data_IF_581315496836
#
_entry.id   IF_581315496836
#
_cell.length_a   1.000
_cell.length_b   1.000
_cell.length_c   1.000
_cell.angle_alpha   90.00
_cell.angle_beta   90.00
_cell.angle_gamma   90.00
#
_symmetry.space_group_name_H-M   'P 1'
#
loop_
_entity.id
_entity.type
_entity.pdbx_description
1 polymer ?
#
# COMPACT_ATOMS: atom_id res chain seq x y z
N UNK A 1 27.99 19.69 15.16
CA UNK A 1 27.98 18.71 14.08
C UNK A 1 27.28 17.39 14.62
N UNK A 2 25.90 17.43 14.89
CA UNK A 2 25.15 15.76 14.32
C UNK A 2 25.86 14.81 13.56
N UNK A 3 25.71 14.12 13.81
CA UNK A 3 26.28 12.80 13.38
C UNK A 3 24.80 12.23 12.05
N UNK A 4 24.63 12.52 10.71
CA UNK A 4 23.84 12.09 10.00
C UNK A 4 24.05 10.61 9.94
N UNK A 5 23.13 10.20 10.75
CA UNK A 5 22.92 8.61 10.68
C UNK A 5 22.49 8.49 9.55
N UNK A 6 23.38 7.37 9.10
CA UNK A 6 22.85 6.46 7.29
C UNK A 6 21.81 5.90 7.91
N UNK A 7 20.73 6.60 7.43
CA UNK A 7 19.02 6.03 7.77
C UNK A 7 18.59 5.01 6.72
N UNK A 8 19.50 4.66 5.31
CA UNK A 8 19.58 4.35 4.17
C UNK A 8 19.88 2.48 4.58
N UNK A 9 18.37 1.92 4.23
CA UNK A 9 18.67 0.86 4.38
C UNK A 9 18.58 -0.11 6.08
N UNK A 10 17.65 0.77 6.59
CA UNK A 10 17.47 0.89 7.87
C UNK A 10 15.75 0.52 7.91
N UNK A 11 15.45 -0.22 8.90
CA UNK A 11 13.84 0.07 9.30
C UNK A 11 13.82 0.04 10.72
N UNK A 12 12.95 1.32 10.75
CA UNK A 12 13.50 2.30 12.23
C UNK A 12 12.36 2.50 13.07
N UNK A 13 12.46 2.54 14.61
CA UNK A 13 10.83 2.03 15.31
C UNK A 13 11.02 3.21 15.44
N UNK A 14 9.62 4.68 15.40
CA UNK A 14 9.29 5.55 15.71
C UNK A 14 8.74 5.99 15.35
N UNK A 15 7.81 7.60 15.41
CA UNK A 15 7.34 8.10 14.54
C UNK A 15 7.76 8.67 12.93
N UNK A 16 6.57 8.46 12.22
CA UNK A 16 6.92 8.83 10.88
C UNK A 16 7.10 10.42 10.47
N UNK A 17 6.43 10.93 11.07
CA UNK A 17 7.06 12.24 11.30
C UNK A 17 7.78 13.32 11.60
N UNK A 18 8.41 12.43 12.90
CA UNK A 18 9.77 12.94 13.41
C UNK A 18 11.09 12.19 12.26
N UNK A 19 10.97 11.21 12.01
CA UNK A 19 11.67 10.27 11.07
C UNK A 19 12.06 10.97 10.30
N UNK A 20 11.07 11.21 9.20
CA UNK A 20 10.77 11.86 7.92
C UNK A 20 11.65 13.05 7.70
N UNK A 21 11.52 13.87 8.76
CA UNK A 21 12.30 15.72 9.40
C UNK A 21 13.41 15.20 8.80
N UNK A 22 14.50 14.24 9.70
CA UNK A 22 15.60 13.89 9.32
C UNK A 22 16.05 13.30 7.83
N UNK A 23 14.92 13.02 7.22
CA UNK A 23 15.66 12.45 5.56
C UNK A 23 15.69 13.90 5.07
N UNK A 24 16.87 13.93 4.09
CA UNK A 24 16.98 14.77 3.10
C UNK A 24 16.00 15.04 2.33
N UNK A 25 15.99 16.34 1.71
CA UNK A 25 14.85 17.25 0.91
C UNK A 25 15.38 15.99 -0.39
N UNK A 26 14.11 15.56 -1.73
CA UNK A 26 14.46 15.06 -3.02
C UNK A 26 15.47 14.34 -2.72
N UNK A 27 15.20 12.80 -1.88
CA UNK A 27 16.29 11.95 -1.88
C UNK A 27 15.57 10.55 -2.22
N UNK A 28 14.36 10.78 -1.86
CA UNK A 28 13.13 9.31 -2.09
C UNK A 28 12.92 9.45 -3.34
N UNK A 29 13.02 7.94 -4.39
CA UNK A 29 12.74 8.07 -5.59
C UNK A 29 11.39 6.93 -5.72
N UNK A 30 10.53 6.50 -4.45
CA UNK A 30 9.57 5.72 -4.83
C UNK A 30 9.02 5.44 -3.02
N UNK A 31 7.77 5.83 -2.98
CA UNK A 31 7.04 5.15 -1.61
C UNK A 31 5.93 4.84 -1.79
N UNK A 32 6.13 3.61 -1.02
CA UNK A 32 4.71 2.64 -1.64
C UNK A 32 4.56 2.44 -0.07
N UNK A 33 3.28 2.45 0.29
CA UNK A 33 2.23 2.69 1.91
C UNK A 33 1.44 2.12 1.72
N UNK A 34 0.59 0.90 2.90
CA UNK A 34 -0.25 1.10 3.16
C UNK A 34 -0.64 1.91 4.81
N UNK A 35 -1.25 3.12 4.90
CA UNK A 35 -1.70 3.55 5.93
C UNK A 35 -2.57 3.20 7.03
N UNK A 36 -2.33 3.48 8.81
CA UNK A 36 -3.06 2.49 9.34
C UNK A 36 -4.76 3.23 9.00
N UNK A 37 -5.25 1.82 8.76
CA UNK A 37 -6.74 1.75 8.84
C UNK A 37 -7.71 2.38 10.11
N UNK A 38 -7.78 3.65 9.49
CA UNK A 38 -8.98 4.59 10.67
C UNK A 38 -9.48 4.40 12.02
N UNK A 39 -10.62 3.00 11.64
CA UNK A 39 -11.59 2.27 12.89
C UNK A 39 -11.30 0.93 12.00
N UNK A 40 -10.96 0.27 10.86
CA UNK A 40 -11.29 -1.16 10.47
C UNK A 40 -10.23 -1.99 10.94
N UNK A 41 -9.43 -2.32 11.63
CA UNK A 41 -8.16 -2.67 12.68
C UNK A 41 -8.08 -2.15 13.63
N UNK A 42 -8.66 -3.39 14.81
CA UNK A 42 -7.85 -3.29 16.36
C UNK A 42 -6.13 -3.68 16.08
N UNK A 43 -5.34 -2.63 15.73
CA UNK A 43 -4.25 -2.60 16.12
C UNK A 43 -3.93 -3.15 17.82
N UNK A 44 -4.64 -2.61 18.34
CA UNK A 44 -4.11 -3.40 20.17
C UNK A 44 -4.64 -4.94 20.77
N UNK A 45 -4.64 -5.59 19.89
CA UNK A 45 -5.12 -7.31 20.05
C UNK A 45 -3.80 -7.72 19.69
N UNK A 46 -2.96 -7.15 18.69
CA UNK A 46 -1.92 -7.96 18.66
C UNK A 46 -0.40 -7.59 19.19
N UNK A 47 -0.57 -6.41 19.92
CA UNK A 47 0.64 -6.28 20.53
C UNK A 47 0.41 -5.90 22.13
N UNK A 48 1.02 -6.21 23.16
CA UNK A 48 1.35 -6.09 24.36
C UNK A 48 2.78 -4.89 24.58
N UNK A 49 2.03 -4.08 25.22
CA UNK A 49 2.56 -2.73 24.77
C UNK A 49 2.17 -1.30 24.32
N UNK A 50 2.76 -0.31 24.45
CA UNK A 50 2.29 0.81 24.40
C UNK A 50 2.71 1.66 22.39
N UNK A 51 2.57 0.80 21.43
CA UNK A 51 3.01 1.43 20.76
C UNK A 51 2.52 1.34 19.34
N UNK A 52 0.99 1.60 19.53
CA UNK A 52 0.10 2.06 17.46
C UNK A 52 0.29 3.17 17.42
N UNK A 53 0.22 3.05 16.10
CA UNK A 53 0.17 5.02 16.01
C UNK A 53 -1.18 6.17 16.39
N UNK A 54 -2.44 5.05 16.18
CA UNK A 54 -3.87 5.33 17.03
C UNK A 54 -4.03 4.83 18.35
N UNK A 55 -2.96 4.28 19.09
CA UNK A 55 -3.31 3.53 19.87
C UNK A 55 -3.96 4.29 21.17
N UNK A 56 -4.97 3.84 21.74
CA UNK A 56 -5.90 4.63 23.25
C UNK A 56 -6.90 5.48 22.53
N UNK A 57 -6.75 5.73 21.35
CA UNK A 57 -7.78 6.64 20.09
C UNK A 57 -9.07 6.01 19.97
N UNK A 58 -9.92 5.84 20.50
CA UNK A 58 -11.37 4.75 20.64
C UNK A 58 -12.07 4.93 19.15
N UNK A 59 -11.81 6.64 18.00
CA UNK A 59 -12.57 6.63 17.49
C UNK A 59 -11.97 8.14 16.70
N UNK A 60 -11.32 8.07 15.85
CA UNK A 60 -10.70 9.07 15.16
C UNK A 60 -12.33 9.36 14.59
N UNK A 61 -12.13 10.63 14.74
CA UNK A 61 -13.19 11.60 13.20
C UNK A 61 -12.71 11.73 12.05
N UNK A 62 -13.16 11.26 11.01
CA UNK A 62 -12.77 11.44 10.06
C UNK A 62 -11.97 12.79 9.45
N UNK A 63 -12.36 13.85 9.77
CA UNK A 63 -11.01 14.54 9.27
C UNK A 63 -9.93 14.86 10.13
N UNK A 64 -9.87 14.43 11.09
CA UNK A 64 -8.49 14.38 12.34
C UNK A 64 -7.82 13.34 11.42
N UNK A 65 -8.45 11.90 11.06
CA UNK A 65 -7.50 11.30 10.37
C UNK A 65 -7.08 11.65 9.09
N UNK A 66 -8.04 12.58 8.41
CA UNK A 66 -7.34 12.92 6.98
C UNK A 66 -6.41 13.58 7.18
N UNK A 67 -6.28 14.66 8.23
CA UNK A 67 -5.30 15.82 8.52
C UNK A 67 -4.08 15.08 8.94
N UNK A 68 -4.47 14.41 9.19
CA UNK A 68 -3.02 13.53 10.23
C UNK A 68 -2.70 12.93 8.65
N UNK A 69 -2.65 12.33 7.84
CA UNK A 69 -2.41 11.86 6.54
C UNK A 69 -2.23 12.87 5.69
N UNK A 70 -2.77 14.01 5.81
CA UNK A 70 -2.41 15.24 4.40
C UNK A 70 -1.27 15.63 4.97
N UNK A 71 -1.10 15.74 6.39
CA UNK A 71 0.15 16.38 6.76
C UNK A 71 1.60 15.67 6.39
N UNK A 72 1.41 14.12 6.88
CA UNK A 72 2.74 13.32 6.08
C UNK A 72 2.66 12.85 4.98
N UNK A 73 1.65 12.90 4.05
CA UNK A 73 2.17 12.37 2.29
C UNK A 73 2.07 13.85 1.91
N UNK A 74 1.42 14.92 2.43
CA UNK A 74 1.75 16.37 1.32
C UNK A 74 2.97 17.12 1.89
N UNK A 75 2.82 17.10 2.70
CA UNK A 75 4.35 17.96 3.64
C UNK A 75 5.56 16.76 4.03
N UNK A 76 5.02 15.80 4.68
CA UNK A 76 6.80 14.98 4.93
C UNK A 76 7.12 14.23 3.95
N UNK A 77 6.35 13.20 3.32
CA UNK A 77 6.76 12.11 2.25
C UNK A 77 6.77 13.22 1.13
N UNK A 78 6.36 14.25 0.59
CA UNK A 78 6.03 15.21 -0.59
C UNK A 78 7.87 16.25 -0.58
N UNK A 79 8.42 16.45 0.28
CA UNK A 79 9.45 16.99 0.76
C UNK A 79 10.65 16.28 0.46
N UNK A 80 10.46 14.82 0.65
CA UNK A 80 12.00 13.84 0.35
C UNK A 80 11.51 13.68 -0.78
N UNK A 81 10.69 13.02 -1.14
CA UNK A 81 10.85 12.44 -2.58
C UNK A 81 11.14 13.26 -4.04
N UNK A 82 11.97 12.63 -4.74
CA UNK A 82 12.64 13.57 -5.92
C UNK A 82 11.66 13.87 -6.58
N UNK A 83 11.79 15.79 -7.17
CA UNK A 83 11.01 15.44 -8.65
C UNK A 83 11.08 14.23 -9.62
N UNK A 84 10.07 14.12 -10.15
CA UNK A 84 9.41 12.76 -10.55
C UNK A 84 9.19 11.64 -10.25
N UNK A 85 9.73 11.98 -9.04
CA UNK A 85 9.38 10.28 -8.02
C UNK A 85 7.90 9.99 -7.83
N UNK A 86 7.58 9.19 -7.23
CA UNK A 86 6.09 8.59 -6.96
C UNK A 86 6.12 7.83 -5.31
N UNK A 87 5.10 8.43 -5.20
CA UNK A 87 4.17 7.73 -4.10
C UNK A 87 2.97 6.86 -4.04
N UNK A 88 2.87 5.74 -4.04
CA UNK A 88 1.94 4.93 -4.08
C UNK A 88 0.97 4.80 -2.60
N UNK A 89 -0.20 4.70 -2.47
CA UNK A 89 -0.68 4.75 -1.23
C UNK A 89 -1.89 3.45 -1.53
N UNK A 90 -1.71 2.12 -0.78
CA UNK A 90 -2.72 1.12 -0.82
C UNK A 90 -4.09 1.60 0.20
N UNK A 91 -5.16 2.16 0.01
CA UNK A 91 -5.73 2.33 0.80
C UNK A 91 -7.59 1.88 0.64
N UNK A 92 -8.18 1.21 1.46
CA UNK A 92 -9.85 0.87 1.22
C UNK A 92 -10.38 1.67 1.56
N UNK A 93 -11.90 1.97 1.31
CA UNK A 93 -12.90 2.07 1.26
C UNK A 93 -13.34 1.91 2.82
N UNK A 94 -13.94 2.50 3.84
CA UNK A 94 -14.04 1.86 5.26
C UNK A 94 -16.06 2.37 5.33
N UNK A 95 -16.42 1.25 6.21
CA UNK A 95 -17.77 1.12 6.56
C UNK A 95 -18.06 1.41 7.95
N UNK A 96 -18.95 2.46 8.02
CA UNK A 96 -18.84 3.07 9.33
C UNK A 96 -20.71 3.24 9.45
N UNK A 97 -21.08 2.62 10.18
CA UNK A 97 -22.68 2.67 10.65
C UNK A 97 -23.56 2.48 9.71
N UNK A 98 -22.98 1.27 9.05
CA UNK A 98 -24.03 1.12 7.27
C UNK A 98 -23.06 1.96 6.88
N UNK A 99 -22.80 3.35 6.43
CA UNK A 99 -22.68 4.06 5.48
C UNK A 99 -20.92 3.30 5.17
N UNK A 100 -21.24 3.70 3.51
CA UNK A 100 -19.76 3.81 2.79
C UNK A 100 -19.09 4.79 2.63
N UNK A 101 -17.87 4.70 3.55
CA UNK A 101 -16.61 6.21 3.55
C UNK A 101 -16.03 6.16 2.61
N UNK A 102 -15.84 6.74 1.48
CA UNK A 102 -14.77 6.66 0.32
C UNK A 102 -13.71 7.45 0.66
N UNK A 103 -13.02 6.64 1.93
CA UNK A 103 -11.16 7.20 2.58
C UNK A 103 -10.42 7.14 1.17
N UNK A 104 -10.32 6.58 0.51
CA UNK A 104 -9.16 7.19 -1.05
C UNK A 104 -9.62 8.26 -1.35
N UNK A 105 -10.63 8.44 -2.27
CA UNK A 105 -11.38 9.38 -2.95
C UNK A 105 -11.19 10.85 -1.73
N UNK A 106 -11.36 10.29 -0.42
CA UNK A 106 -11.79 11.83 0.26
C UNK A 106 -9.99 12.05 0.86
N UNK A 107 -8.97 11.92 0.73
CA UNK A 107 -7.58 11.67 0.61
C UNK A 107 -7.17 12.35 -0.60
N UNK A 108 -7.44 11.61 -1.61
CA UNK A 108 -7.21 12.20 -2.60
C UNK A 108 -6.99 13.12 -2.95
N UNK A 109 -8.42 14.08 -2.88
CA UNK A 109 -9.04 15.35 -2.97
C UNK A 109 -8.03 16.63 -2.10
N UNK A 110 -7.56 16.19 -1.14
CA UNK A 110 -6.87 16.44 -0.60
C UNK A 110 -4.98 16.60 -0.87
N UNK A 111 -4.99 15.49 -1.43
CA UNK A 111 -3.31 15.22 -1.81
C UNK A 111 -3.22 15.82 -3.04
N UNK A 112 -3.77 16.08 -4.48
CA UNK A 112 -3.52 16.24 -5.48
C UNK A 112 -4.36 18.09 -6.15
N UNK A 113 -3.38 18.08 -6.66
CA UNK A 113 -3.51 20.20 -7.40
C UNK A 113 -5.14 20.22 -7.50
N UNK A 114 -5.62 21.32 -7.21
CA UNK A 114 -4.82 22.79 -6.51
C UNK A 114 -4.78 22.44 -5.49
N UNK A 115 -5.81 21.64 -4.39
CA UNK A 115 -5.43 21.61 -2.85
C UNK A 115 -4.79 21.11 -2.13
N UNK A 116 -3.79 20.09 -2.88
CA UNK A 116 -2.57 19.47 -2.62
C UNK A 116 -1.17 19.60 -3.22
N UNK A 117 0.12 18.62 -3.24
CA UNK A 117 0.91 19.31 -4.01
C UNK A 117 1.56 17.98 -4.83
N UNK A 118 0.83 17.13 -4.71
CA UNK A 118 0.90 16.04 -5.97
C UNK A 118 -0.06 16.23 -7.05
N UNK A 119 0.87 15.31 -8.10
CA UNK A 119 -0.16 14.80 -9.13
C UNK A 119 -0.48 13.77 -9.46
N UNK A 120 -2.01 13.10 -9.69
CA UNK A 120 -2.29 12.22 -9.52
C UNK A 120 -2.05 11.66 -10.89
N UNK A 121 -1.13 10.64 -10.82
CA UNK A 121 -0.64 9.86 -11.91
C UNK A 121 -1.59 8.64 -12.33
N UNK A 122 -2.31 8.18 -11.45
CA UNK A 122 -2.91 6.63 -12.22
C UNK A 122 -3.64 6.26 -10.77
N UNK A 123 -5.03 5.64 -10.68
CA UNK A 123 -5.13 5.09 -9.50
C UNK A 123 -5.69 3.23 -10.22
N UNK A 124 -4.83 2.57 -9.33
CA UNK A 124 -4.86 1.21 -10.02
C UNK A 124 -5.54 0.23 -8.89
N UNK A 125 -6.56 -0.54 -9.11
CA UNK A 125 -7.63 -1.51 -8.39
C UNK A 125 -6.92 -2.37 -8.03
N UNK A 126 -6.77 -2.64 -6.72
CA UNK A 126 -6.02 -4.16 -6.51
C UNK A 126 -7.36 -5.20 -6.12
N UNK A 127 -7.77 -5.97 -6.78
CA UNK A 127 -9.28 -7.03 -6.48
C UNK A 127 -8.39 -8.44 -5.82
N UNK A 128 -8.80 -8.05 -4.78
CA UNK A 128 -8.51 -9.19 -4.07
C UNK A 128 -9.49 -10.57 -4.47
N UNK A 129 -8.94 -11.41 -4.72
CA UNK A 129 -9.54 -12.74 -5.50
C UNK A 129 -10.44 -13.89 -4.53
N UNK A 130 -9.68 -13.76 -4.13
CA UNK A 130 -10.03 -14.73 -2.68
C UNK A 130 -10.53 -14.22 -1.72
N UNK A 131 -10.95 -12.54 -1.17
CA UNK A 131 -11.64 -12.51 -0.05
C UNK A 131 -11.18 -11.08 -0.12
N UNK A 132 -12.40 -10.59 0.83
CA UNK A 132 -12.93 -9.15 0.99
C UNK A 132 -14.11 -8.82 1.89
N UNK A 133 -14.31 -8.03 2.47
CA UNK A 133 -15.23 -7.70 3.17
C UNK A 133 -16.48 -8.19 3.46
N UNK A 134 -16.98 -9.16 3.57
CA UNK A 134 -18.42 -10.24 3.59
C UNK A 134 -19.29 -9.23 3.92
N UNK A 135 -20.00 -8.83 3.29
CA UNK A 135 -21.40 -8.07 3.50
C UNK A 135 -22.73 -8.65 2.83
N UNK A 136 -22.80 -9.75 1.90
CA UNK A 136 -23.96 -9.78 1.86
C UNK A 136 -24.53 -10.87 2.77
N UNK A 137 -24.34 -11.07 3.75
CA UNK A 137 -24.85 -12.04 5.03
C UNK A 137 -25.80 -11.10 5.53
N UNK A 138 -26.08 -9.72 5.78
CA UNK A 138 -27.11 -9.14 5.93
C UNK A 138 -28.43 -9.38 4.55
N UNK A 139 -27.60 -9.57 3.28
CA UNK A 139 -29.08 -9.99 2.33
C UNK A 139 -29.57 -11.68 2.44
N UNK A 140 -28.71 -11.85 3.19
CA UNK A 140 -29.24 -13.48 3.21
C UNK A 140 -30.25 -13.99 4.48
N UNK A 141 -29.93 -13.41 5.14
CA UNK A 141 -31.04 -13.01 6.18
C UNK A 141 -32.02 -12.41 5.56
N UNK A 142 -31.81 -11.03 4.77
CA UNK A 142 -32.88 -10.39 4.84
C UNK A 142 -32.87 -10.10 3.16
N UNK A 143 -33.41 -11.16 2.47
CA UNK A 143 -33.31 -11.22 0.94
C UNK A 143 -34.41 -10.19 0.12
N UNK A 144 -34.46 -8.92 0.74
CA UNK A 144 -35.47 -8.04 -0.02
C UNK A 144 -34.64 -6.52 -0.21
N UNK A 145 -35.55 -6.24 -1.36
CA UNK A 145 -34.85 -4.90 -1.63
C UNK A 145 -34.51 -4.00 -0.59
N UNK A 146 -33.36 -3.08 -0.96
CA UNK A 146 -32.58 -2.20 -0.01
C UNK A 146 -31.69 -2.66 1.34
N UNK A 147 -31.69 -4.06 1.26
CA UNK A 147 -31.21 -4.92 2.63
C UNK A 147 -29.78 -5.38 1.77
N UNK A 148 -29.38 -5.40 0.48
CA UNK A 148 -28.51 -5.84 -0.15
C UNK A 148 -27.41 -4.86 -0.32
N UNK A 149 -26.12 -5.35 0.45
CA UNK A 149 -24.81 -4.57 0.13
C UNK A 149 -24.01 -5.60 -0.53
N UNK A 150 -22.83 -4.88 -1.41
CA UNK A 150 -22.33 -5.71 -2.00
C UNK A 150 -20.77 -5.62 -1.59
N UNK A 151 -20.17 -7.02 -1.37
CA UNK A 151 -18.84 -7.16 -0.81
C UNK A 151 -18.15 -6.03 -1.35
N UNK A 152 -17.03 -5.75 -0.64
CA UNK A 152 -16.07 -4.74 -0.82
C UNK A 152 -14.33 -5.85 -1.38
N UNK A 153 -14.57 -5.97 -2.38
CA UNK A 153 -13.59 -6.72 -3.32
C UNK A 153 -12.63 -6.66 -3.46
N UNK A 154 -11.97 -5.01 -3.31
CA UNK A 154 -10.74 -3.91 -4.26
C UNK A 154 -10.29 -3.32 -3.14
N UNK A 155 -9.16 -3.06 -3.20
CA UNK A 155 -8.87 -1.94 -2.49
C UNK A 155 -7.88 -0.92 -3.23
N UNK A 156 -8.13 0.22 -3.18
CA UNK A 156 -7.36 1.61 -4.16
C UNK A 156 -5.73 1.95 -3.79
N UNK A 157 -5.08 1.97 -4.94
CA UNK A 157 -3.81 2.15 -5.20
C UNK A 157 -3.51 3.49 -6.14
N UNK A 158 -3.17 4.53 -4.84
CA UNK A 158 -3.18 5.79 -5.52
C UNK A 158 -1.71 6.17 -5.48
N UNK A 159 -1.62 6.50 -7.23
CA UNK A 159 -0.19 6.54 -7.55
C UNK A 159 -0.14 8.17 -7.90
N UNK A 160 0.58 8.80 -6.82
CA UNK A 160 1.00 10.26 -6.60
C UNK A 160 2.49 10.27 -7.56
N UNK A 161 2.62 11.60 -8.31
CA UNK A 161 3.34 12.33 -8.89
C UNK A 161 4.17 13.17 -8.51
N UNK A 162 5.43 13.50 -8.14
CA UNK A 162 5.96 14.97 -7.62
C UNK A 162 6.58 15.35 -9.01
N UNK A 163 5.66 16.76 -9.02
CA UNK A 163 6.40 17.60 -10.61
C UNK A 163 5.68 17.00 -11.68
N UNK A 164 5.91 17.83 -12.74
CA UNK A 164 5.17 17.38 -14.68
C UNK A 164 5.57 16.02 -15.02
N UNK A 165 4.94 16.06 -15.63
CA UNK A 165 5.27 14.79 -16.70
C UNK A 165 6.38 14.36 -17.12
N UNK A 166 7.20 15.58 -17.37
CA UNK A 166 9.17 15.26 -17.74
C UNK A 166 9.66 15.57 -16.77
N UNK A 167 9.33 15.78 -15.43
CA UNK A 167 10.30 15.81 -14.55
C UNK A 167 10.68 14.88 -14.08
N UNK A 168 12.28 14.74 -13.66
CA UNK A 168 13.26 13.20 -13.62
C UNK A 168 13.18 12.18 -14.70
N UNK A 169 12.68 12.71 -15.61
CA UNK A 169 13.40 11.71 -17.05
C UNK A 169 14.59 11.55 -17.84
N UNK A 170 14.93 10.49 -17.10
CA UNK A 170 16.66 10.28 -17.09
C UNK A 170 16.54 9.01 -17.77
N UNK A 171 16.67 8.63 -19.04
CA UNK A 171 17.04 7.52 -20.08
C UNK A 171 17.86 6.94 -19.48
N UNK A 172 17.74 6.22 -18.16
CA UNK A 172 18.11 4.83 -18.23
C UNK A 172 17.69 4.06 -19.32
N UNK A 173 18.81 3.31 -20.15
CA UNK A 173 18.31 2.01 -21.12
C UNK A 173 18.14 0.75 -20.51
N UNK A 174 17.96 0.56 -19.46
CA UNK A 174 18.26 -0.43 -18.22
C UNK A 174 16.62 -0.97 -18.71
N UNK A 175 16.44 -1.70 -19.93
CA UNK A 175 15.41 -2.98 -19.76
C UNK A 175 14.18 -3.27 -18.38
N UNK A 176 13.24 -3.40 -18.36
CA UNK A 176 12.89 -3.68 -16.88
C UNK A 176 12.97 -5.14 -17.16
N UNK A 177 13.29 -6.09 -16.16
CA UNK A 177 13.53 -7.32 -16.79
C UNK A 177 12.19 -8.04 -16.32
N UNK A 178 11.13 -7.85 -17.18
CA UNK A 178 9.92 -8.10 -17.45
C UNK A 178 9.67 -9.13 -18.57
N UNK A 179 9.25 -10.06 -18.75
CA UNK A 179 8.88 -11.08 -19.97
C UNK A 179 8.40 -9.85 -20.53
N UNK A 180 7.75 -9.61 -21.78
CA UNK A 180 6.57 -8.71 -22.61
C UNK A 180 4.94 -9.37 -22.16
N UNK A 181 4.61 -10.59 -21.67
CA UNK A 181 3.56 -11.23 -21.63
C UNK A 181 3.39 -10.69 -20.13
N UNK A 182 4.06 -10.79 -18.91
CA UNK A 182 3.92 -10.13 -17.73
C UNK A 182 4.06 -8.53 -17.87
N UNK A 183 4.30 -7.70 -18.43
CA UNK A 183 4.25 -6.37 -18.65
C UNK A 183 2.76 -5.83 -19.31
N UNK A 184 2.60 -6.70 -20.12
CA UNK A 184 1.30 -6.53 -21.04
C UNK A 184 -0.17 -6.75 -20.65
N UNK A 185 0.64 -8.04 -20.00
CA UNK A 185 -0.75 -8.69 -19.45
C UNK A 185 -1.61 -8.48 -17.75
N UNK A 186 -0.18 -8.36 -16.83
CA UNK A 186 -0.68 -7.76 -15.69
C UNK A 186 -0.15 -6.37 -15.17
N UNK A 187 1.31 -6.02 -15.16
CA UNK A 187 1.56 -5.47 -14.61
C UNK A 187 1.17 -3.87 -15.23
N UNK A 188 0.79 -3.48 -16.32
CA UNK A 188 0.54 -2.42 -16.93
C UNK A 188 -1.05 -2.13 -17.11
N UNK A 189 -2.01 -3.37 -17.04
CA UNK A 189 -3.17 -2.94 -16.34
C UNK A 189 -3.82 -2.48 -15.07
N UNK A 190 -4.52 -1.53 -14.97
CA UNK A 190 -5.08 -0.77 -13.69
C UNK A 190 -5.77 -1.23 -13.04
N UNK A 191 -6.12 -2.90 -12.96
CA UNK A 191 -6.39 -3.45 -12.18
C UNK A 191 -5.76 -4.76 -12.54
N UNK A 192 -5.67 -4.83 -11.08
CA UNK A 192 -4.87 -6.41 -10.50
C UNK A 192 -5.40 -7.27 -9.81
N UNK A 193 -5.24 -8.40 -9.87
CA UNK A 193 -6.22 -9.51 -9.59
C UNK A 193 -4.51 -10.35 -8.79
N UNK A 194 -4.82 -9.83 -7.27
CA UNK A 194 -3.89 -10.16 -6.75
C UNK A 194 -4.35 -10.97 -5.28
N UNK A 195 -4.16 -12.41 -4.89
CA UNK A 195 -4.76 -12.94 -3.85
C UNK A 195 -4.25 -12.13 -2.32
N UNK A 196 -4.96 -11.73 -1.17
CA UNK A 196 -4.46 -11.19 -0.22
C UNK A 196 -3.83 -12.23 0.51
N UNK A 197 -3.04 -11.89 1.38
CA UNK A 197 -2.23 -12.55 2.38
C UNK A 197 -3.12 -13.73 3.68
N UNK A 198 -3.39 -14.50 3.40
CA UNK A 198 -3.72 -15.88 4.56
C UNK A 198 -3.93 -14.91 5.57
N UNK A 199 -4.73 -14.91 6.73
CA UNK A 199 -4.89 -14.45 7.59
C UNK A 199 -4.37 -15.47 8.59
N UNK A 200 -3.21 -14.85 9.56
CA UNK A 200 -2.17 -16.24 10.64
C UNK A 200 -0.91 -15.76 9.82
N UNK A 201 -0.96 -16.09 8.43
CA UNK A 201 0.26 -16.23 7.90
C UNK A 201 1.47 -15.28 8.36
N UNK A 202 1.17 -13.85 8.49
CA UNK A 202 2.07 -13.04 8.90
C UNK A 202 2.06 -12.51 10.23
N UNK A 203 2.15 -12.19 11.38
CA UNK A 203 2.18 -11.90 12.58
C UNK A 203 2.06 -10.15 12.47
N UNK A 204 0.91 -9.86 11.56
CA UNK A 204 0.68 -8.34 11.32
C UNK A 204 -1.09 -8.90 11.12
N UNK A 205 -1.45 -8.15 11.59
CA UNK A 205 -3.03 -7.93 11.06
C UNK A 205 -3.60 -7.66 9.98
N UNK A 206 -2.89 -6.49 9.31
CA UNK A 206 -3.44 -6.70 7.41
C UNK A 206 -2.26 -6.30 6.65
N UNK A 207 -1.47 -7.40 6.46
CA UNK A 207 -0.78 -6.77 5.66
C UNK A 207 -0.71 -7.31 4.22
N UNK A 208 -0.50 -6.39 2.93
CA UNK A 208 -0.74 -6.82 1.58
C UNK A 208 0.23 -7.36 1.13
N UNK A 209 -0.28 -7.98 -0.21
CA UNK A 209 1.00 -9.16 -0.71
C UNK A 209 2.04 -8.56 -1.48
N UNK A 210 3.25 -9.27 -0.89
CA UNK A 210 4.62 -8.52 -1.48
C UNK A 210 4.38 -8.48 -3.22
N UNK A 211 3.62 -8.93 -3.67
CA UNK A 211 3.34 -8.91 -5.42
C UNK A 211 3.05 -6.94 -5.86
N UNK A 212 2.31 -6.43 -4.79
CA UNK A 212 2.51 -5.28 -4.96
C UNK A 212 3.65 -4.66 -5.01
N UNK A 213 4.06 -4.67 -3.82
CA UNK A 213 5.52 -3.04 -3.80
C UNK A 213 6.21 -3.85 -5.32
N UNK A 214 6.62 -5.22 -5.27
CA UNK A 214 6.93 -5.87 -6.33
C UNK A 214 6.78 -5.06 -8.08
N UNK A 215 5.35 -4.63 -8.32
CA UNK A 215 5.11 -4.19 -9.43
C UNK A 215 5.09 -3.16 -9.63
N UNK A 216 4.85 -2.23 -8.31
CA UNK A 216 4.94 -0.35 -8.39
C UNK A 216 6.55 -0.22 -8.55
N UNK A 217 7.75 -1.11 -7.56
CA UNK A 217 8.46 -1.53 -7.89
C UNK A 217 9.28 -1.16 -9.65
N UNK A 218 8.89 -2.07 -10.30
CA UNK A 218 8.98 -2.67 -11.84
C UNK A 218 8.65 -1.19 -12.64
N UNK A 219 7.19 -0.56 -12.06
CA UNK A 219 6.63 0.14 -12.91
C UNK A 219 7.46 1.91 -12.75
N UNK A 220 8.15 2.24 -11.73
CA UNK A 220 8.47 3.57 -10.91
C UNK A 220 9.78 3.49 -10.60
N UNK A 221 10.99 2.39 -10.55
CA UNK A 221 12.09 2.63 -9.41
C UNK A 221 12.89 1.91 -10.26
N UNK A 222 14.39 2.35 -10.43
CA UNK A 222 15.74 1.15 -10.54
C UNK A 222 16.38 0.67 -9.33
N UNK A 223 17.01 -0.35 -10.22
CA UNK A 223 18.22 -0.84 -9.12
C UNK A 223 19.16 0.52 -8.27
N UNK A 224 19.11 0.25 -7.05
CA UNK A 224 19.70 1.27 -6.46
C UNK A 224 18.56 2.62 -6.04
N UNK A 225 17.82 2.65 -6.58
CA UNK A 225 16.81 3.61 -6.24
C UNK A 225 16.68 3.79 -4.44
N UNK A 226 15.99 4.34 -3.87
CA UNK A 226 15.38 4.73 -2.55
C UNK A 226 14.02 4.43 -2.26
N UNK A 227 13.15 3.22 -1.90
CA UNK A 227 12.08 3.26 -1.56
C UNK A 227 11.89 3.12 0.50
N UNK A 228 11.14 3.89 0.02
CA UNK A 228 10.47 4.63 1.30
C UNK A 228 9.06 3.32 2.23
N UNK A 229 8.73 3.32 2.88
CA UNK A 229 7.53 2.61 3.34
C UNK A 229 7.35 3.33 4.74
N UNK A 230 6.61 4.76 5.27
CA UNK A 230 6.26 5.64 6.50
C UNK A 230 5.59 4.50 7.34
N UNK A 231 5.14 3.69 7.20
CA UNK A 231 3.82 2.49 7.86
C UNK A 231 4.42 1.49 7.38
N UNK A 232 5.83 0.80 7.84
CA UNK A 232 6.16 -0.46 7.12
C UNK A 232 5.41 -1.88 8.05
N UNK A 233 4.70 -1.97 9.02
CA UNK A 233 4.65 -2.88 9.81
C UNK A 233 5.36 -4.29 9.41
N UNK A 234 4.79 -4.98 8.72
CA UNK A 234 5.91 -6.49 8.88
C UNK A 234 7.09 -6.59 7.61
N UNK A 235 6.74 -5.22 6.92
CA UNK A 235 7.86 -5.13 6.46
C UNK A 235 7.55 -5.37 4.75
N UNK A 236 6.78 -5.53 4.12
CA UNK A 236 6.31 -6.37 3.03
C UNK A 236 7.11 -5.49 1.58
N UNK A 237 6.97 -4.01 1.39
CA UNK A 237 8.08 -2.92 1.07
C UNK A 237 9.39 -3.37 0.99
N UNK A 238 9.81 -3.51 2.34
CA UNK A 238 11.34 -2.91 2.56
C UNK A 238 11.91 -4.81 2.11
N UNK A 239 11.48 -5.64 2.60
CA UNK A 239 11.76 -6.49 2.10
C UNK A 239 11.63 -6.89 0.47
N UNK A 240 10.48 -6.27 -0.41
CA UNK A 240 10.62 -6.56 -1.56
C UNK A 240 11.69 -5.64 -2.44
N UNK A 241 12.15 -4.71 -1.51
CA UNK A 241 13.18 -3.68 -2.35
C UNK A 241 14.47 -4.24 -1.88
N UNK A 242 15.01 -4.91 -0.85
CA UNK A 242 16.00 -5.42 -0.10
C UNK A 242 16.45 -6.28 -1.72
N UNK A 243 15.54 -7.44 -1.65
CA UNK A 243 15.53 -8.32 -2.95
C UNK A 243 15.38 -7.85 -3.82
N UNK A 244 15.18 -7.10 -4.61
CA UNK A 244 15.25 -6.32 -5.94
C UNK A 244 16.59 -5.49 -6.18
N UNK A 245 17.70 -5.17 -4.99
CA UNK A 245 18.31 -4.43 -4.99
C UNK A 245 17.93 -3.39 -5.31
N UNK A 246 17.21 -2.29 -4.35
CA UNK A 246 16.81 -1.22 -3.96
C UNK A 246 17.13 -1.02 -2.64
N UNK A 247 17.49 0.27 -2.33
CA UNK A 247 17.93 0.52 -1.19
C UNK A 247 16.54 1.31 -0.57
N UNK A 248 16.41 1.08 0.94
CA UNK A 248 15.12 1.25 1.57
C UNK A 248 15.40 2.10 2.73
N UNK A 249 14.10 2.53 2.92
CA UNK A 249 14.12 3.02 4.37
C UNK A 249 12.32 2.51 4.88
N UNK A 250 12.52 1.79 6.09
CA UNK A 250 11.22 0.97 6.62
C UNK A 250 11.02 2.37 8.00
N UNK A 251 9.67 2.39 8.09
CA UNK A 251 9.30 2.95 9.51
C UNK A 251 8.13 2.70 10.64
N UNK A 252 8.33 2.51 11.29
CA UNK A 252 7.01 1.84 12.18
C UNK A 252 6.82 2.38 13.31
N UNK A 253 5.48 2.40 14.27
CA UNK A 253 5.80 3.19 16.04
C UNK A 253 5.79 1.67 16.52
N UNK A 254 5.71 0.56 15.90
CA UNK A 254 5.53 -0.89 16.96
C UNK A 254 6.77 -1.55 16.61
N UNK A 255 7.95 -1.69 18.00
CA UNK A 255 8.95 -2.25 18.12
C UNK A 255 9.08 -3.69 17.38
N UNK A 256 8.05 -4.64 17.55
CA UNK A 256 7.18 -5.66 17.07
C UNK A 256 7.39 -6.34 16.30
N UNK A 257 6.84 -4.93 15.09
CA UNK A 257 6.79 -4.86 13.92
C UNK A 257 8.15 -4.78 13.38
N UNK A 258 8.71 -3.92 13.25
CA UNK A 258 10.27 -3.59 13.12
C UNK A 258 11.14 -4.46 13.43
N UNK A 259 10.80 -5.73 14.25
CA UNK A 259 11.81 -6.68 15.21
C UNK A 259 11.22 -7.25 13.34
N UNK A 260 10.00 -7.76 13.40
CA UNK A 260 9.73 -9.04 12.48
C UNK A 260 10.36 -8.30 11.08
N UNK A 261 9.50 -7.29 10.64
CA UNK A 261 10.26 -6.92 9.07
C UNK A 261 11.77 -7.06 9.04
N UNK A 262 13.14 -6.53 10.04
CA UNK A 262 14.20 -7.12 10.02
C UNK A 262 14.34 -8.17 9.62
N UNK A 263 13.95 -9.59 10.62
CA UNK A 263 13.90 -11.05 10.38
C UNK A 263 13.79 -11.30 8.73
N UNK A 264 12.35 -11.00 8.73
CA UNK A 264 12.45 -11.00 6.88
C UNK A 264 12.94 -10.70 5.97
N UNK A 265 14.04 -9.90 6.06
CA UNK A 265 14.95 -9.49 5.14
C UNK A 265 15.26 -10.85 4.78
N UNK A 266 15.97 -11.45 5.79
CA UNK A 266 16.75 -12.75 5.55
C UNK A 266 16.43 -13.84 5.15
N UNK A 267 14.37 -13.63 4.78
CA UNK A 267 13.94 -14.96 4.01
C UNK A 267 13.84 -14.77 2.19
N UNK A 268 14.41 -15.57 1.95
CA UNK A 268 14.38 -15.55 0.25
C UNK A 268 13.26 -15.72 -0.12
N UNK A 269 12.44 -16.31 0.46
CA UNK A 269 10.98 -16.96 0.05
C UNK A 269 10.51 -15.51 -0.26
N UNK A 270 10.19 -15.04 -1.26
CA UNK A 270 9.20 -13.62 -1.97
C UNK A 270 8.26 -14.72 -2.70
N UNK A 271 6.86 -13.94 -2.29
CA UNK A 271 5.29 -14.76 -2.82
C UNK A 271 5.20 -13.96 -3.46
N UNK A 272 5.65 -13.85 -4.80
CA UNK A 272 5.71 -13.29 -5.95
C UNK A 272 5.14 -14.20 -6.91
N UNK A 273 3.75 -14.61 -7.40
CA UNK A 273 3.04 -15.54 -8.85
C UNK A 273 3.39 -14.29 -9.92
N UNK A 274 4.34 -14.83 -10.27
CA UNK A 274 4.10 -14.11 -12.04
C UNK A 274 3.28 -15.25 -12.90
N UNK A 275 3.50 -16.50 -12.78
CA UNK A 275 2.75 -17.50 -13.15
C UNK A 275 0.96 -17.82 -12.73
N UNK A 276 0.59 -17.60 -11.70
CA UNK A 276 -0.33 -17.94 -11.06
C UNK A 276 -2.04 -17.27 -11.99
N UNK A 277 -1.86 -15.57 -12.33
CA UNK A 277 -2.48 -15.22 -12.97
C UNK A 277 -3.17 -14.50 -13.97
N UNK A 278 -2.85 -15.41 -14.69
CA UNK A 278 -3.69 -15.64 -16.06
C UNK A 278 -4.50 -16.68 -15.24
N UNK A 279 -5.57 -16.08 -15.22
CA UNK A 279 -6.96 -16.54 -15.33
C UNK A 279 -7.56 -17.00 -16.38
N UNK A 280 -7.14 -18.09 -16.62
CA UNK A 280 -7.53 -18.65 -18.26
C UNK A 280 -8.89 -18.58 -18.54
N UNK A 281 -9.62 -17.78 -18.91
CA UNK A 281 -11.29 -17.34 -18.91
C UNK A 281 -11.84 -18.37 -19.40
N UNK A 282 -10.97 -19.27 -20.27
CA UNK A 282 -11.39 -20.57 -21.19
C UNK A 282 -11.29 -21.66 -20.21
N UNK A 283 -11.14 -21.52 -18.67
CA UNK A 283 -10.89 -22.55 -18.02
C UNK A 283 -11.99 -22.66 -16.79
N UNK A 284 -13.06 -21.87 -16.81
CA UNK A 284 -14.04 -21.88 -16.31
C UNK A 284 -14.96 -22.48 -16.32
N UNK A 285 -15.33 -23.83 -15.49
CA UNK A 285 -16.73 -24.77 -16.43
C UNK A 285 -17.62 -24.46 -16.60
N UNK A 286 -18.17 -23.94 -17.58
CA UNK A 286 -20.10 -23.53 -17.67
C UNK A 286 -20.54 -23.96 -16.86
N UNK A 287 -20.90 -24.71 -15.90
CA UNK A 287 -21.66 -25.69 -14.72
C UNK A 287 -21.48 -24.54 -13.72
N UNK A 288 -20.68 -23.32 -13.57
CA UNK A 288 -21.29 -21.98 -12.43
C UNK A 288 -21.50 -21.36 -12.85
N UNK A 289 -21.96 -21.14 -13.84
CA UNK A 289 -22.60 -19.77 -14.34
C UNK A 289 -24.64 -20.25 -14.19
N UNK A 290 -25.19 -21.72 -14.30
CA UNK A 290 -26.59 -22.07 -14.18
C UNK A 290 -27.19 -21.77 -12.70
N UNK A 291 -26.30 -21.49 -11.62
CA UNK A 291 -27.29 -21.67 -10.24
C UNK A 291 -27.75 -20.40 -10.16
N UNK A 292 -27.89 -19.17 -10.76
CA UNK A 292 -28.47 -18.21 -10.36
C UNK A 292 -29.41 -17.97 -11.38
N UNK A 293 -31.20 -18.47 -11.03
CA UNK A 293 -32.20 -18.53 -11.57
C UNK A 293 -33.15 -18.53 -10.13
#
# INVERSE_FOLDING_TARGET
>A
MLVQQNIVNEIITGNCKEILSRIPANSIQLTITSPPYRNAIDYNMHVSGNGGYYRGRTKLETNEYLDDMVEIFNDKVYRVTNNGGYCCIVIANEVTNGTLLPLPHMLLSRLIQPFGNWNLHEEIIWHKVTGGTNRYGSFVINPYPKYYRANIMHEFILVLRKGDVNSGRTQRLETLPATHEEWTKEIANSIWHIAPVPPGYIEHPCPFPEEIPYRLMKLYSYEGDIILDPFNGSGQTTKVAFHFQRRYVGIDTVKEYTKLAKGRLNDESLHIRPEALIVNWKKIPSHHIHRLH
#
